data_IF_717002306388
#
_entry.id   IF_717002306388
#
_cell.length_a   1.000
_cell.length_b   1.000
_cell.length_c   1.000
_cell.angle_alpha   90.00
_cell.angle_beta   90.00
_cell.angle_gamma   90.00
#
_symmetry.space_group_name_H-M   'P 1'
#
loop_
_entity.id
_entity.type
_entity.pdbx_description
1 polymer ?
#
# COMPACT_ATOMS: atom_id res chain seq x y z
N UNK A 1 13.21 -42.27 24.41
CA UNK A 1 14.58 -41.41 23.41
C UNK A 1 15.91 -40.79 24.25
N UNK A 2 16.77 -40.72 23.33
CA UNK A 2 17.90 -40.24 23.95
C UNK A 2 17.95 -38.40 23.83
N UNK A 3 18.06 -38.36 25.20
CA UNK A 3 18.21 -37.12 25.54
C UNK A 3 18.40 -36.07 24.32
N UNK A 4 20.15 -36.22 23.43
CA UNK A 4 20.14 -35.42 22.29
C UNK A 4 19.52 -35.40 21.67
N UNK A 5 18.26 -36.23 21.00
CA UNK A 5 16.81 -35.80 19.96
C UNK A 5 16.19 -35.14 20.65
N UNK A 6 15.84 -35.14 21.86
CA UNK A 6 15.00 -33.87 22.65
C UNK A 6 15.88 -32.75 22.41
N UNK A 7 16.62 -32.56 22.94
CA UNK A 7 17.52 -30.97 22.56
C UNK A 7 17.55 -31.01 21.09
N UNK A 8 17.67 -31.26 19.95
CA UNK A 8 17.97 -31.09 18.93
C UNK A 8 16.33 -30.57 18.06
N UNK A 9 15.52 -31.52 18.84
CA UNK A 9 13.94 -31.35 18.14
C UNK A 9 13.18 -30.00 19.25
N UNK A 10 13.95 -29.57 20.20
CA UNK A 10 13.58 -28.45 21.18
C UNK A 10 14.43 -27.04 20.35
N UNK A 11 15.63 -27.41 19.91
CA UNK A 11 15.85 -26.03 19.33
C UNK A 11 15.74 -26.06 18.18
N UNK A 12 15.42 -26.53 17.17
CA UNK A 12 14.84 -26.76 16.11
C UNK A 12 13.32 -26.14 16.06
N UNK A 13 12.68 -26.48 17.47
CA UNK A 13 11.31 -26.23 17.31
C UNK A 13 11.60 -24.36 17.87
N UNK A 14 12.41 -24.04 18.93
CA UNK A 14 12.69 -22.93 19.30
C UNK A 14 13.14 -21.45 17.93
N UNK A 15 14.05 -22.52 17.11
CA UNK A 15 14.27 -21.59 16.39
C UNK A 15 13.31 -21.43 14.57
N UNK A 16 12.04 -22.58 14.84
CA UNK A 16 10.81 -22.44 14.32
C UNK A 16 10.11 -21.26 14.69
N UNK A 17 9.75 -21.04 15.86
CA UNK A 17 9.03 -20.46 16.67
C UNK A 17 9.71 -19.29 16.51
N UNK A 18 10.87 -18.69 16.70
CA UNK A 18 11.40 -17.20 16.73
C UNK A 18 11.47 -16.75 14.84
N UNK A 19 11.12 -17.35 13.98
CA UNK A 19 11.42 -17.13 12.54
C UNK A 19 9.86 -17.02 12.44
N UNK A 20 8.77 -17.45 13.23
CA UNK A 20 7.15 -17.57 12.93
C UNK A 20 6.36 -16.21 13.51
N UNK A 21 7.47 -15.06 14.33
CA UNK A 21 6.59 -14.27 15.05
C UNK A 21 6.22 -12.89 13.93
N UNK A 22 6.49 -12.89 12.87
CA UNK A 22 6.10 -11.80 11.80
C UNK A 22 5.00 -12.48 11.53
N UNK A 23 3.50 -11.46 11.84
CA UNK A 23 2.39 -11.19 11.35
C UNK A 23 2.86 -10.08 10.42
N UNK A 24 2.70 -10.68 8.78
CA UNK A 24 2.84 -9.54 7.67
C UNK A 24 1.43 -9.17 6.99
N UNK A 25 0.74 -8.11 7.79
CA UNK A 25 -0.01 -7.85 7.58
C UNK A 25 0.26 -6.93 5.66
N UNK A 26 0.20 -7.66 4.50
CA UNK A 26 0.45 -6.77 3.34
C UNK A 26 -0.25 -5.66 3.49
N UNK A 27 -1.38 -5.31 3.75
CA UNK A 27 -1.91 -4.23 3.42
C UNK A 27 -1.84 -3.56 2.08
N UNK A 28 -1.29 -3.06 1.28
CA UNK A 28 -1.15 -2.37 -0.17
C UNK A 28 -0.01 -2.92 -0.20
N UNK A 29 0.93 -3.84 0.27
CA UNK A 29 1.99 -3.86 -0.63
C UNK A 29 1.46 -5.41 -1.88
N UNK A 30 1.92 -5.26 -2.79
CA UNK A 30 2.08 -6.09 -3.65
C UNK A 30 3.34 -6.93 -4.23
N UNK A 31 3.01 -8.60 -4.75
CA UNK A 31 4.22 -9.11 -4.92
C UNK A 31 4.07 -9.65 -6.04
N UNK A 32 3.33 -8.98 -7.12
CA UNK A 32 3.25 -9.33 -8.38
C UNK A 32 4.11 -8.77 -9.40
N UNK A 33 5.50 -8.97 -9.12
CA UNK A 33 6.64 -9.13 -10.04
C UNK A 33 7.10 -10.27 -11.32
N UNK A 34 6.51 -11.33 -11.20
CA UNK A 34 6.64 -12.52 -12.04
C UNK A 34 5.53 -13.73 -12.11
N UNK A 35 5.08 -13.71 -13.20
CA UNK A 35 4.68 -15.05 -13.56
C UNK A 35 5.27 -16.37 -12.84
N UNK A 36 6.10 -16.77 -12.75
CA UNK A 36 6.20 -17.99 -12.49
C UNK A 36 6.52 -17.74 -11.04
N UNK A 37 6.63 -16.79 -10.38
CA UNK A 37 6.83 -16.28 -8.54
C UNK A 37 5.31 -16.69 -8.38
N UNK A 38 4.41 -16.35 -8.96
CA UNK A 38 2.74 -16.12 -8.56
C UNK A 38 2.81 -17.93 -9.04
N UNK A 39 3.23 -18.49 -9.49
CA UNK A 39 2.78 -20.32 -9.59
C UNK A 39 3.44 -20.93 -8.41
N UNK A 40 4.50 -20.26 -7.94
CA UNK A 40 4.84 -20.61 -6.67
C UNK A 40 4.32 -20.25 -5.57
N UNK A 41 3.69 -19.47 -5.51
CA UNK A 41 2.68 -18.65 -4.56
C UNK A 41 4.23 -17.57 -3.91
N UNK A 42 5.23 -17.37 -4.39
CA UNK A 42 6.19 -16.10 -4.24
C UNK A 42 7.02 -16.74 -3.43
N UNK A 43 7.00 -17.83 -3.14
CA UNK A 43 8.09 -18.96 -2.01
C UNK A 43 9.76 -18.93 -2.89
N UNK A 44 10.44 -19.03 -1.76
CA UNK A 44 12.11 -18.82 -2.66
C UNK A 44 12.65 -17.74 -3.63
N UNK A 45 11.37 -16.92 -3.91
CA UNK A 45 12.28 -16.04 -4.86
C UNK A 45 13.28 -14.58 -4.24
N UNK A 46 13.98 -15.13 -2.93
CA UNK A 46 15.47 -14.82 -2.78
C UNK A 46 16.82 -15.61 -3.45
N UNK A 47 16.14 -16.36 -3.94
CA UNK A 47 16.98 -17.70 -4.13
C UNK A 47 17.00 -18.17 -5.12
N UNK A 48 15.92 -18.54 -5.71
CA UNK A 48 15.00 -18.83 -7.32
C UNK A 48 15.91 -18.24 -8.48
N UNK A 49 16.61 -18.53 -9.07
CA UNK A 49 17.36 -17.62 -10.49
C UNK A 49 16.68 -18.35 -11.99
N UNK A 50 15.43 -18.90 -12.47
CA UNK A 50 15.18 -19.31 -12.93
C UNK A 50 14.53 -18.68 -14.45
N UNK A 51 14.29 -16.90 -14.03
CA UNK A 51 14.56 -16.22 -14.94
C UNK A 51 14.79 -14.79 -14.32
N UNK A 52 14.81 -13.76 -15.20
CA UNK A 52 15.87 -12.67 -14.82
C UNK A 52 14.53 -11.88 -13.46
N UNK A 53 13.68 -12.36 -13.41
CA UNK A 53 12.75 -11.76 -12.28
C UNK A 53 13.30 -11.51 -10.88
N UNK A 54 13.70 -12.64 -10.68
CA UNK A 54 14.43 -13.08 -9.42
C UNK A 54 15.66 -11.58 -8.99
N UNK A 55 16.42 -11.06 -9.97
CA UNK A 55 17.27 -9.88 -9.91
C UNK A 55 16.23 -8.63 -8.78
N UNK A 56 15.15 -8.23 -9.40
CA UNK A 56 14.21 -7.59 -9.15
C UNK A 56 14.10 -7.45 -7.10
N UNK A 57 13.75 -9.00 -6.92
CA UNK A 57 14.20 -9.28 -5.68
C UNK A 57 15.13 -9.29 -4.56
N UNK A 58 15.88 -10.13 -5.42
CA UNK A 58 17.55 -10.34 -5.04
C UNK A 58 18.64 -9.53 -6.06
N UNK A 59 18.98 -8.34 -5.98
CA UNK A 59 20.04 -8.16 -6.97
C UNK A 59 21.06 -9.23 -6.89
N UNK A 60 21.44 -9.93 -5.45
CA UNK A 60 22.65 -10.38 -5.60
C UNK A 60 22.53 -12.30 -6.74
N UNK A 61 21.21 -11.79 -7.45
CA UNK A 61 20.69 -13.89 -7.95
C UNK A 61 21.07 -13.24 -9.36
N UNK A 62 21.55 -12.02 -9.97
CA UNK A 62 21.94 -11.87 -11.22
C UNK A 62 23.50 -12.50 -11.23
N UNK A 63 24.90 -13.28 -10.49
CA UNK A 63 25.24 -13.67 -10.46
C UNK A 63 25.07 -15.28 -10.84
N UNK A 64 23.89 -15.15 -11.25
CA UNK A 64 23.49 -16.75 -11.62
C UNK A 64 23.17 -16.38 -12.93
N UNK A 65 23.15 -15.52 -13.63
CA UNK A 65 22.91 -15.57 -15.06
C UNK A 65 24.51 -15.48 -15.94
N UNK A 66 24.48 -16.00 -17.01
CA UNK A 66 26.20 -16.31 -17.58
C UNK A 66 25.27 -15.58 -18.55
N UNK A 67 24.41 -15.02 -19.11
CA UNK A 67 24.48 -14.06 -20.44
C UNK A 67 23.33 -13.15 -20.30
N UNK A 68 23.08 -12.57 -20.82
CA UNK A 68 22.03 -11.35 -21.18
C UNK A 68 20.60 -12.32 -21.41
N UNK A 69 19.73 -11.82 -20.21
CA UNK A 69 18.25 -12.32 -19.97
C UNK A 69 17.19 -11.33 -19.96
N UNK A 70 16.10 -11.53 -20.39
CA UNK A 70 15.11 -10.93 -20.31
C UNK A 70 13.62 -11.12 -19.96
N UNK A 71 12.80 -11.19 -19.42
CA UNK A 71 11.82 -11.29 -18.69
C UNK A 71 10.44 -10.10 -18.70
N UNK A 72 9.57 -10.40 -19.09
CA UNK A 72 8.31 -9.32 -19.25
C UNK A 72 7.35 -9.98 -19.21
N UNK A 73 6.18 -9.70 -18.71
CA UNK A 73 4.60 -10.17 -18.62
C UNK A 73 4.29 -8.71 -17.21
N UNK A 74 2.77 -9.94 -17.10
CA UNK A 74 1.45 -9.30 -16.42
C UNK A 74 1.07 -9.72 -15.55
N UNK A 75 0.24 -9.53 -14.29
CA UNK A 75 -0.57 -10.30 -13.80
C UNK A 75 -1.90 -9.43 -13.63
N UNK A 76 -2.90 -10.23 -14.13
CA UNK A 76 -4.26 -9.63 -13.91
C UNK A 76 -4.61 -10.00 -12.79
N UNK A 77 -5.46 -9.07 -11.67
CA UNK A 77 -5.41 -9.38 -10.32
C UNK A 77 -6.83 -9.03 -10.30
N UNK A 78 -7.70 -9.56 -9.78
CA UNK A 78 -9.67 -10.17 -9.63
C UNK A 78 -9.94 -10.38 -8.24
N UNK A 79 -9.88 -9.01 -7.56
CA UNK A 79 -10.46 -9.46 -5.83
C UNK A 79 -11.71 -9.66 -5.92
N UNK A 80 -12.34 -10.22 -4.95
CA UNK A 80 -13.64 -10.29 -4.50
C UNK A 80 -13.82 -9.46 -2.80
N UNK A 81 -14.36 -8.45 -2.56
CA UNK A 81 -13.76 -7.69 -1.90
C UNK A 81 -15.75 -6.94 -0.96
N UNK A 82 -16.12 -8.16 -0.10
CA UNK A 82 -17.57 -7.31 0.40
C UNK A 82 -17.33 -6.76 1.57
N UNK A 83 -17.86 -5.74 2.20
CA UNK A 83 -18.49 -5.26 3.15
C UNK A 83 -20.09 -5.39 3.55
N UNK A 84 -20.10 -5.69 4.74
CA UNK A 84 -21.38 -5.78 5.41
C UNK A 84 -21.47 -5.20 6.65
N UNK A 85 -23.27 -4.14 6.61
CA UNK A 85 -23.03 -3.85 8.81
C UNK A 85 -24.31 -3.23 8.04
N UNK A 86 -24.81 -2.13 9.54
CA UNK A 86 -25.44 -1.42 9.55
C UNK A 86 -24.99 -0.24 10.30
N UNK A 87 -25.76 0.87 9.98
CA UNK A 87 -25.21 1.98 10.23
C UNK A 87 -26.07 2.44 11.77
N UNK A 88 -25.73 3.23 12.59
CA UNK A 88 -26.53 3.87 13.55
C UNK A 88 -27.87 4.85 12.95
N UNK A 89 -28.04 4.91 11.87
CA UNK A 89 -28.92 5.75 11.25
C UNK A 89 -30.52 4.70 10.70
N UNK A 90 -29.55 3.17 10.69
CA UNK A 90 -30.19 1.97 10.35
C UNK A 90 -30.02 1.47 8.78
N UNK A 91 -29.36 2.63 8.36
CA UNK A 91 -28.75 2.64 6.79
C UNK A 91 -27.99 1.45 6.61
N UNK A 92 -28.10 0.45 5.65
CA UNK A 92 -27.24 -0.53 5.39
C UNK A 92 -25.80 -0.22 4.93
N UNK A 93 -24.79 -0.65 5.48
CA UNK A 93 -23.45 -0.38 5.15
C UNK A 93 -22.72 -1.74 4.30
N UNK A 94 -23.94 -2.20 3.59
CA UNK A 94 -23.70 -3.09 2.63
C UNK A 94 -22.90 -2.62 1.32
N UNK A 95 -21.37 -2.93 1.06
CA UNK A 95 -20.50 -2.41 -0.43
C UNK A 95 -20.02 -3.64 -0.90
N UNK A 96 -20.58 -4.10 -2.09
CA UNK A 96 -20.38 -5.38 -2.71
C UNK A 96 -19.26 -4.94 -3.44
N UNK A 97 -18.03 -6.22 -3.75
CA UNK A 97 -16.83 -5.86 -4.73
C UNK A 97 -16.47 -4.55 -4.96
N UNK A 98 -15.72 -4.08 -3.32
CA UNK A 98 -15.14 -2.63 -3.74
C UNK A 98 -13.80 -2.88 -3.89
N UNK A 99 -12.94 -3.85 -4.44
CA UNK A 99 -11.72 -3.76 -4.61
C UNK A 99 -12.00 -3.89 -6.62
N UNK A 100 -11.66 -2.70 -7.23
CA UNK A 100 -11.74 -3.37 -8.78
C UNK A 100 -10.45 -4.57 -9.33
N UNK A 101 -10.58 -4.76 -10.61
CA UNK A 101 -9.62 -5.49 -11.25
C UNK A 101 -8.36 -5.04 -11.03
N UNK A 102 -6.93 -5.24 -11.57
CA UNK A 102 -5.98 -4.38 -11.90
C UNK A 102 -5.04 -5.18 -12.92
N UNK A 103 -3.87 -4.61 -13.28
CA UNK A 103 -3.33 -5.84 -14.46
C UNK A 103 -1.82 -5.26 -13.89
N UNK A 104 -1.34 -5.82 -13.24
CA UNK A 104 0.10 -5.19 -12.47
C UNK A 104 0.92 -5.98 -13.65
N UNK A 105 2.02 -4.95 -14.20
CA UNK A 105 2.78 -5.78 -15.44
C UNK A 105 4.07 -5.48 -14.68
N UNK A 106 5.01 -6.20 -15.43
CA UNK A 106 6.47 -6.51 -14.67
C UNK A 106 7.20 -6.50 -16.12
N UNK A 107 8.82 -6.18 -15.92
CA UNK A 107 10.18 -6.35 -16.98
C UNK A 107 11.05 -6.05 -15.85
N UNK A 108 11.92 -7.25 -16.66
CA UNK A 108 12.98 -7.35 -16.26
C UNK A 108 14.49 -7.74 -17.14
N UNK A 109 14.91 -7.49 -16.73
CA UNK A 109 16.77 -7.51 -17.83
C UNK A 109 17.96 -7.77 -16.47
N UNK A 110 18.48 -8.84 -17.58
CA UNK A 110 19.77 -8.90 -16.37
C UNK A 110 21.08 -9.21 -17.48
N UNK A 111 22.14 -8.60 -17.27
CA UNK A 111 23.31 -8.65 -17.99
C UNK A 111 24.80 -8.97 -17.25
N UNK A 112 25.18 -10.13 -17.45
CA UNK A 112 26.64 -10.23 -16.40
C UNK A 112 27.75 -9.52 -17.47
N UNK A 113 28.48 -8.80 -16.85
CA UNK A 113 29.67 -8.30 -17.31
C UNK A 113 30.73 -9.05 -17.33
N UNK A 114 31.19 -9.74 -16.18
CA UNK A 114 32.51 -11.17 -16.23
C UNK A 114 31.95 -11.79 -15.24
N UNK A 115 32.85 -12.96 -14.50
CA UNK A 115 32.60 -13.77 -13.72
C UNK A 115 32.05 -13.46 -12.23
N UNK A 116 32.85 -12.17 -12.20
CA UNK A 116 32.77 -11.17 -11.00
C UNK A 116 31.55 -10.42 -10.78
N UNK A 117 31.07 -9.41 -12.40
CA UNK A 117 30.29 -8.82 -11.54
C UNK A 117 29.10 -8.84 -12.76
N UNK A 118 27.89 -8.12 -12.61
CA UNK A 118 26.89 -7.97 -13.31
C UNK A 118 25.43 -6.97 -13.03
N UNK A 119 24.90 -6.52 -13.87
CA UNK A 119 24.10 -5.68 -13.45
C UNK A 119 22.64 -6.05 -14.12
N UNK A 120 21.53 -5.50 -13.66
CA UNK A 120 20.28 -5.80 -13.79
C UNK A 120 19.17 -4.25 -13.73
N UNK A 121 18.37 -4.42 -14.64
CA UNK A 121 17.31 -3.76 -14.11
C UNK A 121 15.39 -3.88 -13.93
N UNK A 122 15.29 -3.65 -13.48
CA UNK A 122 13.70 -3.91 -13.79
C UNK A 122 12.90 -2.65 -13.36
N UNK A 123 11.36 -2.78 -14.14
CA UNK A 123 10.26 -1.99 -13.84
C UNK A 123 9.28 -2.93 -13.04
N UNK A 124 8.87 -2.44 -11.64
CA UNK A 124 7.80 -3.37 -11.01
C UNK A 124 7.00 -2.65 -10.28
N UNK A 125 5.80 -3.39 -10.11
CA UNK A 125 4.51 -2.60 -8.73
C UNK A 125 4.83 -3.02 -7.41
N UNK A 126 5.35 -2.61 -6.33
CA UNK A 126 5.56 -3.48 -5.03
C UNK A 126 4.71 -2.62 -4.06
N UNK A 127 3.66 -1.81 -4.85
CA UNK A 127 2.51 -0.94 -3.93
C UNK A 127 1.31 -0.89 -4.36
N UNK A 128 0.63 -1.40 -4.18
CA UNK A 128 -1.06 -1.16 -4.80
C UNK A 128 -1.89 -0.86 -3.96
N UNK A 129 -2.91 0.05 -4.39
CA UNK A 129 -4.51 0.14 -3.22
C UNK A 129 -5.29 0.34 -4.40
N UNK A 130 -6.68 -0.03 -4.80
CA UNK A 130 -7.69 0.23 -4.98
C UNK A 130 -9.15 -0.09 -4.12
N UNK A 131 -9.85 0.85 -3.74
CA UNK A 131 -11.04 0.72 -3.39
C UNK A 131 -12.03 1.70 -3.47
N UNK A 132 -13.39 1.06 -4.20
CA UNK A 132 -13.86 2.31 -4.57
C UNK A 132 -15.42 1.51 -3.92
N UNK A 133 -16.26 2.95 -3.49
CA UNK A 133 -17.55 2.72 -2.82
C UNK A 133 -18.48 3.68 -4.14
N UNK A 134 -19.70 3.55 -3.87
CA UNK A 134 -20.88 4.63 -4.61
C UNK A 134 -20.48 5.59 -3.71
N UNK A 135 -20.71 6.98 -4.23
CA UNK A 135 -20.26 7.69 -3.61
C UNK A 135 -21.42 8.31 -2.68
N UNK A 136 -22.78 7.65 -2.90
CA UNK A 136 -23.94 8.19 -1.54
C UNK A 136 -23.86 6.78 -0.70
N UNK A 137 -22.83 6.30 -0.87
CA UNK A 137 -22.35 5.20 0.80
C UNK A 137 -22.81 5.34 1.81
N UNK A 138 -23.70 4.89 2.56
CA UNK A 138 -23.85 5.43 4.02
C UNK A 138 -22.72 5.69 4.91
N UNK A 139 -21.80 5.34 4.77
CA UNK A 139 -20.50 5.63 5.54
C UNK A 139 -19.26 5.73 4.69
N UNK A 140 -19.56 6.96 3.54
CA UNK A 140 -18.72 7.30 2.72
C UNK A 140 -17.87 8.27 3.25
N UNK A 141 -17.94 8.63 4.64
CA UNK A 141 -17.01 9.54 5.05
C UNK A 141 -15.47 8.69 5.37
N UNK A 142 -15.67 7.54 5.67
CA UNK A 142 -14.71 6.42 5.70
C UNK A 142 -14.17 5.44 4.53
N UNK A 143 -15.16 5.51 3.60
CA UNK A 143 -15.48 4.82 2.43
C UNK A 143 -14.91 5.39 1.45
N UNK A 144 -15.46 5.89 0.35
CA UNK A 144 -15.48 6.65 -0.95
C UNK A 144 -14.82 6.13 -1.78
N UNK A 145 -12.95 6.59 -2.07
CA UNK A 145 -12.34 6.38 -3.54
C UNK A 145 -11.09 6.01 -3.07
N UNK A 146 -10.28 5.37 -2.80
CA UNK A 146 -8.88 5.15 -2.15
C UNK A 146 -7.88 4.38 -3.61
N UNK A 147 -6.81 5.40 -3.74
CA UNK A 147 -6.54 4.67 -5.18
C UNK A 147 -4.51 5.26 -4.72
N UNK A 148 -3.74 4.00 -4.82
CA UNK A 148 -2.42 4.44 -4.63
C UNK A 148 -2.02 3.32 -5.90
N UNK A 149 -1.75 3.85 -6.91
CA UNK A 149 -0.92 2.98 -8.01
C UNK A 149 0.88 3.77 -7.66
N UNK A 150 1.79 2.15 -7.65
CA UNK A 150 2.90 2.22 -8.18
C UNK A 150 4.07 2.39 -8.95
N UNK A 151 5.12 3.03 -9.49
CA UNK A 151 6.07 2.15 -10.49
C UNK A 151 7.36 2.01 -10.04
N UNK A 152 7.55 0.76 -9.61
CA UNK A 152 9.36 0.94 -9.31
C UNK A 152 10.19 0.87 -10.43
N UNK A 153 10.93 1.80 -10.44
CA UNK A 153 12.08 1.45 -11.22
C UNK A 153 13.49 1.30 -10.63
N UNK A 154 14.47 -0.13 -10.70
CA UNK A 154 14.79 -0.36 -10.55
C UNK A 154 16.57 -0.67 -11.37
N UNK A 155 17.81 -0.24 -10.91
CA UNK A 155 18.59 -0.49 -11.35
C UNK A 155 19.72 -1.26 -9.98
N UNK A 156 20.37 -1.98 -10.70
CA UNK A 156 21.16 -2.89 -9.65
C UNK A 156 22.36 -3.61 -10.32
N UNK A 157 23.39 -3.43 -9.21
CA UNK A 157 24.58 -3.94 -9.61
C UNK A 157 25.18 -5.34 -8.82
N UNK A 158 25.62 -6.42 -8.91
CA UNK A 158 26.14 -7.50 -7.94
C UNK A 158 27.69 -7.55 -8.52
N UNK A 159 28.14 -8.32 -7.46
CA UNK A 159 29.38 -8.78 -7.08
C UNK A 159 29.57 -10.11 -6.13
N UNK A 160 30.39 -11.10 -7.44
CA UNK A 160 30.58 -12.59 -6.94
C UNK A 160 31.57 -12.54 -6.39
N UNK A 161 31.76 -12.55 -4.83
CA UNK A 161 33.22 -12.77 -4.39
C UNK A 161 34.13 -14.00 -4.07
N UNK A 162 33.36 -15.18 -4.27
CA UNK A 162 33.71 -16.76 -4.45
C UNK A 162 32.52 -17.36 -4.67
N UNK A 163 33.00 -18.54 -5.26
CA UNK A 163 31.89 -19.84 -5.68
C UNK A 163 30.74 -20.05 -4.85
N UNK A 164 30.36 -19.46 -3.25
CA UNK A 164 29.68 -19.59 -2.47
C UNK A 164 28.81 -18.35 -2.01
N UNK A 165 29.70 -17.08 -2.26
CA UNK A 165 29.46 -15.69 -2.21
C UNK A 165 28.92 -14.62 -2.68
N UNK A 166 27.38 -14.18 -3.06
CA UNK A 166 27.29 -13.09 -4.13
C UNK A 166 26.74 -12.11 -3.63
N UNK A 167 26.75 -10.90 -3.41
CA UNK A 167 26.34 -9.53 -3.07
C UNK A 167 25.81 -8.96 -4.36
N UNK A 168 24.32 -7.99 -3.66
CA UNK A 168 23.96 -7.22 -4.97
C UNK A 168 23.46 -5.85 -4.21
N UNK A 169 23.44 -5.05 -4.76
CA UNK A 169 23.18 -3.55 -4.03
C UNK A 169 21.98 -3.10 -5.52
N UNK A 170 21.04 -2.02 -4.84
CA UNK A 170 20.31 -1.83 -6.20
C UNK A 170 19.63 -0.44 -5.94
N UNK A 171 19.18 0.48 -6.71
CA UNK A 171 18.75 1.90 -6.44
C UNK A 171 16.90 1.70 -7.01
N UNK A 172 16.46 2.45 -6.27
CA UNK A 172 15.26 2.10 -6.34
C UNK A 172 14.39 3.50 -6.83
N UNK A 173 13.89 4.00 -7.83
CA UNK A 173 13.08 5.42 -8.44
C UNK A 173 11.55 4.67 -8.42
N UNK A 174 10.72 5.38 -7.60
CA UNK A 174 9.28 5.09 -6.68
C UNK A 174 8.11 5.60 -7.33
N UNK A 175 8.06 5.95 -8.76
CA UNK A 175 6.63 6.72 -9.30
C UNK A 175 5.48 6.66 -8.43
N UNK A 176 4.81 7.28 -7.81
CA UNK A 176 3.31 6.79 -7.07
C UNK A 176 2.40 8.24 -7.16
N UNK A 177 1.38 7.80 -7.75
CA UNK A 177 -0.07 8.70 -8.09
C UNK A 177 -1.02 7.95 -6.58
N UNK A 178 -1.32 8.99 -5.91
CA UNK A 178 -2.37 8.94 -4.81
C UNK A 178 -3.87 9.40 -5.35
N UNK A 179 -4.78 9.12 -5.11
CA UNK A 179 -6.29 10.01 -4.96
C UNK A 179 -7.33 9.17 -3.71
N UNK A 180 -7.88 10.07 -3.36
CA UNK A 180 -8.29 9.87 -1.93
C UNK A 180 -10.02 10.87 -2.02
N UNK A 181 -10.97 10.49 -2.50
CA UNK A 181 -12.10 11.25 -2.30
C UNK A 181 -12.92 10.38 -1.25
N UNK A 182 -13.76 11.19 -0.28
CA UNK A 182 -14.67 11.24 0.88
C UNK A 182 -15.86 11.82 0.59
N UNK A 183 -16.93 10.92 1.05
CA UNK A 183 -18.15 11.58 0.89
C UNK A 183 -19.34 11.96 1.96
N UNK A 184 -20.05 12.65 2.11
CA UNK A 184 -20.34 12.88 3.56
C UNK A 184 -20.87 11.50 3.78
N UNK A 185 -21.50 10.72 3.17
CA UNK A 185 -22.79 9.84 3.79
C UNK A 185 -24.02 9.74 4.46
N UNK A 186 -24.09 9.13 5.36
CA UNK A 186 -24.92 9.35 6.55
C UNK A 186 -24.46 10.49 7.66
N UNK A 187 -23.58 11.03 7.64
CA UNK A 187 -22.54 12.18 8.66
C UNK A 187 -23.88 12.91 9.15
N UNK A 188 -24.56 13.25 8.04
CA UNK A 188 -25.14 14.34 7.97
C UNK A 188 -26.46 14.59 9.20
N UNK A 189 -26.92 13.16 9.15
CA UNK A 189 -28.11 12.64 9.47
C UNK A 189 -27.76 12.08 11.07
N UNK A 190 -26.24 11.88 11.38
CA UNK A 190 -26.08 11.28 12.42
C UNK A 190 -25.70 12.60 12.96
N UNK A 191 -25.51 13.57 12.65
CA UNK A 191 -25.33 15.03 13.29
C UNK A 191 -26.63 15.05 14.09
N UNK A 192 -27.31 15.75 12.69
CA UNK A 192 -28.68 15.95 13.37
C UNK A 192 -29.13 15.28 14.44
N UNK A 193 -29.03 14.33 14.51
CA UNK A 193 -29.72 13.35 15.46
C UNK A 193 -28.91 13.59 16.64
N UNK A 194 -27.72 13.93 16.91
CA UNK A 194 -26.91 14.40 18.35
C UNK A 194 -27.03 15.69 18.10
N UNK A 195 -27.52 16.66 17.52
CA UNK A 195 -28.04 17.86 18.08
C UNK A 195 -29.36 17.93 18.58
N UNK A 196 -30.13 17.57 17.77
CA UNK A 196 -31.62 17.20 18.20
C UNK A 196 -32.01 16.91 19.72
N UNK A 197 -30.91 15.52 19.79
CA UNK A 197 -30.69 15.03 21.09
C UNK A 197 -30.37 15.76 22.52
N UNK A 198 -29.55 17.04 22.28
CA UNK A 198 -28.74 18.12 22.55
C UNK A 198 -29.79 18.83 23.40
N UNK A 199 -29.21 19.68 24.40
CA UNK A 199 -30.24 21.13 25.20
C UNK A 199 -30.16 21.93 24.25
N UNK A 200 -29.28 21.91 22.92
CA UNK A 200 -29.07 22.99 21.71
C UNK A 200 -30.28 22.96 20.77
N UNK A 201 -30.99 21.37 20.74
CA UNK A 201 -32.17 20.77 20.07
C UNK A 201 -33.26 21.58 20.06
N UNK A 202 -33.27 21.67 21.25
CA UNK A 202 -34.71 22.09 22.22
C UNK A 202 -34.54 24.30 21.53
N UNK A 203 -33.72 24.89 20.83
CA UNK A 203 -33.64 25.90 20.57
C UNK A 203 -33.74 26.28 19.21
N UNK A 204 -34.05 27.29 18.90
CA UNK A 204 -34.44 27.92 17.46
C UNK A 204 -33.07 27.45 16.80
N UNK A 205 -31.97 27.73 17.16
CA UNK A 205 -30.89 27.90 16.44
C UNK A 205 -30.49 26.35 16.10
N UNK A 206 -30.59 25.19 17.43
CA UNK A 206 -30.48 24.22 17.19
C UNK A 206 -31.05 23.27 16.68
N UNK A 207 -32.30 23.54 16.45
CA UNK A 207 -33.40 23.34 14.89
C UNK A 207 -32.78 23.62 13.76
N UNK A 208 -32.70 24.83 13.32
CA UNK A 208 -32.05 25.01 12.34
C UNK A 208 -30.71 24.44 11.56
N UNK A 209 -29.73 24.23 13.02
CA UNK A 209 -28.67 23.76 12.47
C UNK A 209 -28.23 22.21 12.29
N UNK A 210 -29.52 21.24 13.17
CA UNK A 210 -29.77 20.31 12.62
C UNK A 210 -30.68 20.16 11.59
N UNK A 211 -31.37 21.02 10.30
CA UNK A 211 -32.41 20.96 9.80
C UNK A 211 -31.03 20.97 8.61
N UNK A 212 -29.66 21.86 8.86
CA UNK A 212 -28.90 22.28 7.97
C UNK A 212 -27.93 21.23 7.75
N UNK A 213 -27.49 20.34 9.00
CA UNK A 213 -26.99 19.06 9.10
C UNK A 213 -27.50 18.11 8.40
N UNK A 214 -29.06 17.77 8.47
CA UNK A 214 -29.70 16.93 7.67
C UNK A 214 -30.02 17.07 5.98
N UNK A 215 -29.40 18.01 5.81
CA UNK A 215 -29.62 18.64 4.40
C UNK A 215 -28.44 18.40 3.63
N UNK A 216 -27.33 18.02 4.05
CA UNK A 216 -25.99 17.58 3.07
C UNK A 216 -26.47 16.56 2.56
N UNK A 217 -26.73 16.42 1.47
CA UNK A 217 -26.49 15.30 0.49
C UNK A 217 -25.69 14.17 1.02
N UNK A 218 -25.94 12.82 0.93
CA UNK A 218 -24.74 11.68 1.18
C UNK A 218 -23.52 11.87 0.07
N UNK A 219 -23.63 11.96 -0.76
CA UNK A 219 -22.98 12.26 -1.93
C UNK A 219 -22.03 13.81 -2.34
N UNK A 220 -22.33 14.04 -1.49
CA UNK A 220 -21.85 15.58 -0.49
C UNK A 220 -19.89 15.68 -0.49
N UNK A 221 -18.58 15.51 -1.91
CA UNK A 221 -17.67 15.02 -1.50
C UNK A 221 -16.77 15.96 -0.25
N UNK A 222 -16.55 15.54 0.99
CA UNK A 222 -15.66 16.00 1.64
C UNK A 222 -14.76 16.53 2.29
N UNK A 223 -13.95 15.91 1.18
CA UNK A 223 -12.27 15.77 1.01
C UNK A 223 -12.28 14.96 -0.24
N UNK A 224 -11.21 15.68 -1.03
CA UNK A 224 -10.77 15.17 -2.27
C UNK A 224 -9.10 15.56 -2.50
N UNK A 225 -8.20 14.47 -2.47
CA UNK A 225 -7.01 14.86 -2.42
C UNK A 225 -6.11 14.18 -3.46
N UNK A 226 -5.65 14.90 -4.45
CA UNK A 226 -5.05 14.06 -5.62
C UNK A 226 -3.50 14.37 -5.46
N UNK A 227 -2.37 13.55 -5.92
CA UNK A 227 -1.03 14.12 -5.79
C UNK A 227 -0.06 12.74 -6.90
N UNK A 228 0.75 13.10 -7.43
CA UNK A 228 1.39 12.48 -7.58
C UNK A 228 3.45 12.82 -7.25
N UNK A 229 4.19 11.90 -7.24
CA UNK A 229 5.54 12.23 -6.62
C UNK A 229 6.55 11.21 -7.07
N UNK A 230 7.36 11.09 -7.43
CA UNK A 230 8.85 10.79 -7.06
C UNK A 230 9.48 10.41 -5.36
N UNK A 231 9.38 9.02 -4.79
CA UNK A 231 10.46 8.63 -3.90
C UNK A 231 12.05 7.62 -4.38
N UNK A 232 12.26 8.20 -3.64
CA UNK A 232 14.56 7.10 -3.67
C UNK A 232 13.87 5.97 -2.66
N UNK A 233 14.85 4.84 -3.13
CA UNK A 233 15.09 4.19 -1.92
C UNK A 233 16.32 3.29 -2.75
N UNK A 234 16.88 2.31 -2.01
CA UNK A 234 17.90 1.25 -2.04
C UNK A 234 17.47 -0.24 -1.75
N UNK A 235 17.97 -1.40 -2.03
CA UNK A 235 17.40 -2.45 -1.96
C UNK A 235 19.21 -3.74 -1.79
N UNK A 236 19.24 -4.36 -1.02
CA UNK A 236 20.49 -4.82 -0.75
C UNK A 236 20.17 -6.50 -0.82
N UNK A 237 20.97 -7.30 -1.15
CA UNK A 237 20.90 -8.75 -1.41
C UNK A 237 22.43 -9.33 -0.71
N UNK A 238 21.98 -10.69 -0.79
CA UNK A 238 23.40 -11.49 0.03
C UNK A 238 22.67 -12.90 -0.35
N UNK A 239 23.37 -13.57 -1.44
CA UNK A 239 23.58 -15.09 -1.64
C UNK A 239 24.58 -15.95 -1.30
N UNK A 240 24.02 -17.09 -0.91
CA UNK A 240 25.16 -17.88 -0.26
C UNK A 240 24.60 -19.49 -0.69
N UNK A 241 25.48 -20.14 -1.77
CA UNK A 241 25.35 -21.33 -2.57
C UNK A 241 26.36 -22.27 -2.09
N UNK A 242 25.31 -23.37 -1.11
CA UNK A 242 26.10 -24.44 -0.73
C UNK A 242 27.02 -24.80 -1.94
N UNK A 243 25.78 -25.59 -2.47
CA UNK A 243 26.46 -26.06 -4.14
C UNK A 243 25.52 -25.51 -5.32
N UNK A 244 25.55 -25.74 -6.24
CA UNK A 244 24.56 -25.50 -7.37
C UNK A 244 22.77 -25.92 -7.34
N UNK A 245 22.80 -26.75 -6.46
CA UNK A 245 21.15 -27.11 -6.17
C UNK A 245 20.94 -26.16 -4.85
N UNK A 246 21.42 -26.05 -3.57
CA UNK A 246 21.01 -25.48 -2.54
C UNK A 246 21.66 -24.61 -2.45
N UNK A 247 20.82 -22.50 -2.28
CA UNK A 247 21.14 -21.59 -1.98
C UNK A 247 20.38 -21.05 -0.96
N UNK A 248 20.73 -20.33 -0.32
CA UNK A 248 19.79 -19.18 0.47
C UNK A 248 20.32 -17.77 0.50
N UNK A 249 18.87 -17.14 0.56
CA UNK A 249 18.88 -16.04 -0.25
C UNK A 249 18.74 -14.73 1.08
N UNK A 250 19.50 -13.57 1.08
CA UNK A 250 19.13 -12.45 2.28
C UNK A 250 19.10 -11.16 1.70
N UNK A 251 17.66 -10.82 1.47
CA UNK A 251 17.61 -9.62 1.24
C UNK A 251 16.68 -8.54 2.04
N UNK A 252 17.05 -6.92 1.76
CA UNK A 252 16.73 -5.87 2.32
C UNK A 252 16.22 -5.31 1.63
N UNK A 253 14.90 -4.42 1.56
CA UNK A 253 14.51 -3.29 0.92
C UNK A 253 14.51 -2.16 1.93
N UNK A 254 14.91 -0.89 1.65
CA UNK A 254 14.54 0.54 2.27
C UNK A 254 13.32 0.92 2.45
N UNK A 255 12.76 1.72 3.67
CA UNK A 255 11.78 2.06 3.32
C UNK A 255 11.98 3.46 2.30
N UNK A 256 11.05 3.62 1.45
CA UNK A 256 10.95 4.69 0.72
C UNK A 256 9.74 6.06 1.12
N UNK A 257 10.10 7.11 1.53
CA UNK A 257 9.38 8.42 1.73
C UNK A 257 8.62 8.91 0.60
N UNK A 258 7.46 9.17 -0.01
CA UNK A 258 6.85 10.06 -0.72
C UNK A 258 6.10 11.12 -0.09
N UNK A 259 6.76 12.32 -0.15
CA UNK A 259 6.04 13.44 -0.04
C UNK A 259 5.14 13.92 -0.85
N UNK A 260 3.83 13.84 -1.02
CA UNK A 260 2.71 14.08 -2.30
C UNK A 260 2.91 15.46 -2.32
N UNK A 261 2.89 16.27 -3.27
CA UNK A 261 2.37 17.41 -3.58
C UNK A 261 0.97 17.52 -3.71
N UNK A 262 -0.08 18.04 -3.86
CA UNK A 262 -1.15 17.52 -4.84
C UNK A 262 -2.04 19.03 -4.08
N UNK A 263 -3.86 18.53 -5.13
CA UNK A 263 -4.98 19.45 -4.73
C UNK A 263 -5.96 18.59 -3.88
N UNK A 264 -6.06 19.50 -2.58
CA UNK A 264 -7.39 19.75 -2.20
C UNK A 264 -8.51 20.21 -2.27
N UNK A 265 -9.62 19.46 -2.02
CA UNK A 265 -10.81 19.83 -2.36
C UNK A 265 -12.35 19.93 -1.37
N UNK A 266 -13.28 20.36 -1.04
CA UNK A 266 -14.10 19.63 -0.14
C UNK A 266 -15.33 20.82 -0.63
N UNK A 267 -16.32 19.95 -0.97
CA UNK A 267 -17.13 20.83 -1.30
C UNK A 267 -18.03 21.27 -0.36
N UNK A 268 -17.86 20.57 1.01
CA UNK A 268 -19.02 21.54 2.29
C UNK A 268 -18.52 23.18 2.00
N UNK A 269 -19.34 23.83 2.39
CA UNK A 269 -19.22 25.14 2.80
C UNK A 269 -17.86 25.98 3.42
N UNK A 270 -17.42 27.06 3.20
CA UNK A 270 -16.45 27.49 3.75
C UNK A 270 -16.64 28.26 4.96
N UNK A 271 -15.99 28.15 6.65
CA UNK A 271 -17.10 28.96 7.04
C UNK A 271 -17.69 30.46 7.29
N UNK A 272 -17.18 31.20 6.31
CA UNK A 272 -17.66 32.11 5.90
C UNK A 272 -18.92 32.28 5.41
N UNK A 273 -19.76 31.16 4.93
CA UNK A 273 -20.97 31.09 4.40
C UNK A 273 -21.38 29.73 5.41
N UNK A 274 -21.34 29.26 6.28
CA UNK A 274 -22.02 28.83 7.74
C UNK A 274 -22.93 30.03 8.15
N UNK A 275 -23.95 29.49 8.80
CA UNK A 275 -24.82 29.85 10.10
C UNK A 275 -23.28 30.26 10.96
N UNK A 276 -23.76 31.99 11.91
CA UNK A 276 -22.47 31.82 12.79
C UNK A 276 -22.43 31.25 14.08
N UNK A 277 -23.42 30.10 14.54
CA UNK A 277 -23.46 29.59 15.70
C UNK A 277 -22.89 28.16 15.12
N UNK A 278 -23.14 28.24 13.50
CA UNK A 278 -22.12 26.37 13.10
C UNK A 278 -20.79 26.86 13.01
N UNK A 279 -20.39 27.85 12.55
CA UNK A 279 -18.82 28.78 12.09
C UNK A 279 -17.92 28.63 13.22
N UNK A 280 -18.75 29.59 14.92
CA UNK A 280 -18.32 29.45 16.05
C UNK A 280 -18.43 28.34 16.33
N UNK A 281 -19.08 26.74 16.64
CA UNK A 281 -18.87 25.50 17.10
C UNK A 281 -17.27 24.96 16.29
N UNK A 282 -17.18 25.57 14.86
CA UNK A 282 -16.59 24.45 14.19
C UNK A 282 -14.80 24.95 15.00
N UNK A 283 -15.06 26.43 14.87
CA UNK A 283 -13.86 27.04 15.11
C UNK A 283 -12.93 26.85 16.86
N UNK A 284 -14.46 26.34 17.58
CA UNK A 284 -14.13 26.11 18.91
C UNK A 284 -13.62 24.62 19.34
N UNK A 285 -14.24 23.90 17.93
CA UNK A 285 -13.30 22.68 18.47
C UNK A 285 -12.46 22.43 17.17
N UNK A 286 -11.37 23.23 16.92
CA UNK A 286 -10.47 22.86 15.53
C UNK A 286 -10.90 21.78 14.85
N UNK A 287 -12.41 22.24 14.66
CA UNK A 287 -12.97 21.21 13.05
C UNK A 287 -12.29 22.14 11.64
N UNK A 288 -11.94 22.12 10.71
CA UNK A 288 -11.68 22.88 9.57
C UNK A 288 -12.97 23.01 8.87
N UNK A 289 -13.26 23.63 8.10
CA UNK A 289 -14.69 24.01 7.22
C UNK A 289 -14.22 23.71 5.83
N UNK A 290 -14.85 23.42 5.07
CA UNK A 290 -14.61 22.97 3.51
C UNK A 290 -14.04 24.18 2.94
N UNK A 291 -14.32 23.99 1.35
CA UNK A 291 -13.68 25.11 0.67
C UNK A 291 -14.51 25.56 -0.44
N UNK A 292 -15.47 25.35 -0.10
CA UNK A 292 -16.89 25.53 -1.17
C UNK A 292 -17.17 24.86 -2.18
N UNK A 293 -15.70 24.26 -2.63
CA UNK A 293 -15.60 23.66 -3.80
C UNK A 293 -14.20 24.35 -4.26
N UNK A 294 -13.27 25.22 -4.27
CA UNK A 294 -12.13 25.53 -4.22
C UNK A 294 -10.82 24.38 -4.13
N UNK A 295 -10.28 24.79 -5.21
CA UNK A 295 -8.79 23.58 -5.03
C UNK A 295 -7.78 24.69 -4.13
N UNK A 296 -7.52 23.96 -3.34
CA UNK A 296 -6.06 24.54 -2.44
C UNK A 296 -4.93 23.32 -2.12
N UNK A 297 -3.91 23.95 -1.66
CA UNK A 297 -2.66 22.99 -2.00
C UNK A 297 -3.06 22.15 -0.71
N UNK A 298 -2.67 20.93 -1.27
CA UNK A 298 -2.84 19.58 -0.43
C UNK A 298 -1.39 18.89 -0.29
N UNK A 299 -1.20 18.64 1.01
CA UNK A 299 -0.39 17.51 0.85
C UNK A 299 0.18 16.11 1.66
N UNK A 300 0.57 15.19 1.55
CA UNK A 300 0.25 14.15 2.19
C UNK A 300 1.46 13.12 2.12
N UNK A 301 1.56 12.83 3.44
CA UNK A 301 3.19 11.80 3.57
C UNK A 301 2.88 10.61 3.38
N UNK A 302 3.21 9.63 2.77
CA UNK A 302 3.21 8.40 2.34
C UNK A 302 4.35 7.69 2.61
N UNK A 303 4.59 6.41 4.18
CA UNK A 303 6.12 5.94 3.81
C UNK A 303 5.48 4.28 3.30
N UNK A 304 6.21 3.97 2.10
CA UNK A 304 6.52 2.40 1.83
C UNK A 304 7.46 1.41 2.54
N UNK A 305 6.93 0.76 3.63
CA UNK A 305 7.84 0.28 4.65
C UNK A 305 8.64 -0.55 3.96
N UNK A 306 9.32 -0.65 5.10
CA UNK A 306 10.89 -1.60 4.98
C UNK A 306 11.13 -2.86 4.99
N UNK A 307 11.11 -3.62 3.43
CA UNK A 307 10.78 -5.86 3.84
C UNK A 307 12.46 -6.11 3.75
N UNK A 308 12.12 -7.17 4.86
CA UNK A 308 13.50 -7.88 5.35
C UNK A 308 12.99 -9.52 5.08
N UNK A 309 13.34 -9.91 3.96
CA UNK A 309 13.39 -11.66 3.50
C UNK A 309 14.23 -12.41 3.32
N UNK A 310 14.17 -13.36 4.04
CA UNK A 310 14.79 -14.52 4.27
C UNK A 310 14.37 -15.52 3.79
N UNK A 311 15.30 -16.50 2.55
CA UNK A 311 14.45 -17.46 2.29
C UNK A 311 14.87 -18.40 1.47
N UNK A 312 14.99 -20.05 2.00
CA UNK A 312 15.61 -21.10 1.69
C UNK A 312 14.79 -21.66 1.03
N UNK A 313 15.73 -22.22 -0.47
CA UNK A 313 15.58 -23.35 -1.28
C UNK A 313 15.93 -24.92 -1.07
#
# INVERSE_FOLDING_TARGET
MSQKNLFTKSALAVAVAIVSSQAYAAGFQLNEFSSSGLGRAYSGEGAVADNAGSASRNPATIMMFDRPSFSAGAIFVDPDVDISGRSQTGKSLNAKNIAPTAWVPNLHFVAPINEQFGWGASVTSNYGLATEYNDSYAAGSMGGTTDLTTLNMNLSGAYRLSSNWSFGLGFNAVYAKAKIERYAGDLGQLMAGKISSSPLGATPQGQALAAYANSIAPDTQIAHLKGDKWGFGWNAGILYEIDKDNRYGFTYRSEVKIDFDGDYKSSLPPSSALPPAAAGLLAANNIPSGTGGATIPGSLNLYLARNVGTVRL
#
